data_IF_750040330105
#
_entry.id   IF_750040330105
#
_cell.length_a   1.000
_cell.length_b   1.000
_cell.length_c   1.000
_cell.angle_alpha   90.00
_cell.angle_beta   90.00
_cell.angle_gamma   90.00
#
_symmetry.space_group_name_H-M   'P 1'
#
loop_
_entity.id
_entity.type
_entity.pdbx_description
1 polymer ?
#
# COMPACT_ATOMS: atom_id res chain seq x y z
N UNK A 1 -0.21 26.27 -9.53
CA UNK A 1 1.03 25.06 -8.46
C UNK A 1 0.85 24.20 -9.38
N UNK A 2 1.80 23.60 -10.14
CA UNK A 2 2.24 22.21 -10.61
C UNK A 2 1.64 21.02 -10.41
N UNK A 3 0.64 20.96 -10.79
CA UNK A 3 -0.18 19.61 -10.71
C UNK A 3 0.21 18.45 -10.84
N UNK A 4 0.46 17.54 -9.75
CA UNK A 4 1.25 16.49 -9.84
C UNK A 4 0.57 15.50 -10.69
N UNK A 5 1.10 14.75 -11.44
CA UNK A 5 0.46 14.03 -12.74
C UNK A 5 -0.09 12.12 -11.78
N UNK A 6 -1.14 11.75 -11.95
CA UNK A 6 -1.45 10.31 -11.59
C UNK A 6 -0.84 9.24 -11.79
N UNK A 7 -0.61 8.40 -11.18
CA UNK A 7 0.13 7.00 -11.16
C UNK A 7 -0.43 6.13 -10.38
N UNK A 8 -0.84 4.67 -10.82
CA UNK A 8 -0.77 3.70 -10.01
C UNK A 8 -0.33 3.00 -9.69
N UNK A 9 0.04 2.32 -8.13
CA UNK A 9 0.75 1.43 -7.51
C UNK A 9 -0.16 0.69 -7.12
N UNK A 10 0.14 -0.79 -7.62
CA UNK A 10 -0.71 -1.84 -7.49
C UNK A 10 0.00 -2.63 -5.81
N UNK A 11 -0.50 -2.86 -4.43
CA UNK A 11 -0.07 -3.35 -3.65
C UNK A 11 -0.66 -4.61 -3.34
N UNK A 12 -0.17 -5.77 -4.13
CA UNK A 12 -0.26 -7.19 -3.73
C UNK A 12 0.14 -8.00 -2.71
N UNK A 13 -1.13 -8.26 -1.55
CA UNK A 13 -0.73 -9.44 -0.16
C UNK A 13 -0.67 -11.00 -1.24
N UNK A 14 0.44 -11.28 -1.22
CA UNK A 14 0.68 -12.57 -1.93
C UNK A 14 0.12 -13.86 -1.31
N UNK A 15 0.18 -14.25 0.83
CA UNK A 15 -0.38 -14.78 1.48
C UNK A 15 -1.02 -14.57 2.06
N UNK A 16 -2.12 -13.64 2.44
CA UNK A 16 -2.89 -12.80 3.32
C UNK A 16 -4.18 -14.14 4.07
N UNK A 17 -4.42 -13.20 5.18
CA UNK A 17 -5.58 -14.11 6.09
C UNK A 17 -6.86 -14.16 5.86
N UNK A 18 -6.80 -15.91 5.33
CA UNK A 18 -8.36 -15.74 4.92
C UNK A 18 -9.41 -15.60 6.14
N UNK A 19 -10.64 -15.10 5.36
CA UNK A 19 -12.08 -14.24 6.24
C UNK A 19 -11.25 -13.25 7.49
N UNK A 20 -10.07 -12.85 7.10
CA UNK A 20 -10.12 -10.92 7.59
C UNK A 20 -9.74 -10.34 6.60
N UNK A 21 -10.26 -8.90 6.85
CA UNK A 21 -10.73 -8.15 6.25
C UNK A 21 -9.60 -7.41 6.22
N UNK A 22 -9.36 -6.81 4.75
CA UNK A 22 -8.44 -5.44 4.22
C UNK A 22 -8.57 -4.43 3.85
N UNK A 23 -8.13 -3.14 3.67
CA UNK A 23 -8.56 -2.09 3.06
C UNK A 23 -7.69 -1.30 2.98
N UNK A 24 -7.91 -0.25 2.58
CA UNK A 24 -6.69 1.21 2.61
C UNK A 24 -7.07 1.99 3.44
N UNK A 25 -6.32 3.31 3.95
CA UNK A 25 -7.52 4.30 4.91
C UNK A 25 -6.88 5.77 4.14
N UNK A 26 -8.07 6.45 4.52
CA UNK A 26 -8.30 8.06 3.96
C UNK A 26 -6.74 8.56 5.11
N UNK A 27 -6.90 10.04 4.53
CA UNK A 27 -6.35 10.43 5.53
C UNK A 27 -7.17 10.47 7.39
N UNK A 28 -8.12 10.59 7.17
CA UNK A 28 -8.77 10.51 8.93
C UNK A 28 -8.64 8.80 9.03
N UNK A 29 -7.89 7.99 8.69
CA UNK A 29 -7.88 6.52 9.26
C UNK A 29 -9.36 6.05 9.21
N UNK A 30 -10.13 6.00 8.02
CA UNK A 30 -11.01 5.62 7.82
C UNK A 30 -10.79 4.48 6.78
N UNK A 31 -11.17 3.22 6.92
CA UNK A 31 -11.66 1.75 5.82
C UNK A 31 -11.70 2.38 4.61
N UNK A 32 -11.38 1.84 3.45
CA UNK A 32 -11.67 2.33 2.07
C UNK A 32 -11.26 1.11 1.30
N UNK A 33 -12.30 0.69 0.75
CA UNK A 33 -12.24 -0.64 -0.26
C UNK A 33 -12.06 -1.87 0.87
N UNK A 34 -12.98 -1.85 1.95
CA UNK A 34 -12.64 -2.93 2.75
C UNK A 34 -13.13 -4.32 1.60
N UNK A 35 -12.43 -5.47 1.73
CA UNK A 35 -12.17 -6.67 1.23
C UNK A 35 -11.78 -7.56 1.77
N UNK A 36 -12.97 -8.84 2.05
CA UNK A 36 -12.54 -10.32 2.88
C UNK A 36 -11.15 -11.09 2.49
N UNK A 37 -10.37 -11.40 2.74
CA UNK A 37 -9.28 -12.41 2.05
C UNK A 37 -9.72 -13.55 1.81
N UNK A 38 -9.34 -14.46 0.84
CA UNK A 38 -9.59 -15.58 0.94
C UNK A 38 -8.24 -16.16 0.54
N UNK A 39 -7.61 -17.63 0.25
CA UNK A 39 -6.73 -18.43 0.00
C UNK A 39 -5.86 -17.16 -1.40
N UNK A 40 -6.44 -16.81 -1.63
CA UNK A 40 -5.36 -16.24 -2.60
C UNK A 40 -5.05 -14.84 -2.78
N UNK A 41 -3.89 -14.26 -3.73
CA UNK A 41 -3.21 -13.46 -3.55
C UNK A 41 -4.88 -12.08 -3.32
N UNK A 42 -4.44 -10.62 -2.82
CA UNK A 42 -5.32 -9.66 -2.74
C UNK A 42 -4.36 -8.14 -3.13
N UNK A 43 -5.37 -7.88 -4.14
CA UNK A 43 -4.64 -6.48 -4.51
C UNK A 43 -5.03 -5.30 -4.49
N UNK A 44 -4.62 -4.02 -3.77
CA UNK A 44 -5.45 -2.82 -4.14
C UNK A 44 -4.37 -1.51 -4.91
N UNK A 45 -5.09 -1.15 -6.45
CA UNK A 45 -4.86 -0.24 -6.34
C UNK A 45 -5.09 1.04 -6.44
N UNK A 46 -4.06 1.89 -6.17
CA UNK A 46 -3.77 3.05 -5.28
C UNK A 46 -3.39 4.03 -6.28
N UNK A 47 -3.80 4.72 -6.68
CA UNK A 47 -3.93 6.44 -6.95
C UNK A 47 -2.90 7.41 -6.44
N UNK A 48 -1.74 7.46 -6.74
CA UNK A 48 -1.17 8.59 -6.29
C UNK A 48 -0.49 9.74 -7.20
N UNK A 49 -0.43 10.94 -6.36
CA UNK A 49 0.04 12.19 -7.29
C UNK A 49 1.63 12.10 -7.69
N UNK A 50 2.33 12.35 -8.22
CA UNK A 50 3.80 12.66 -8.15
C UNK A 50 3.60 13.81 -8.68
N UNK A 51 4.36 14.74 -7.92
CA UNK A 51 5.20 15.99 -8.35
C UNK A 51 6.39 16.34 -8.28
N UNK A 52 6.56 17.35 -8.90
CA UNK A 52 8.48 17.34 -9.22
C UNK A 52 9.41 17.72 -7.87
N UNK A 53 9.96 17.28 -7.62
CA UNK A 53 11.47 16.72 -6.79
C UNK A 53 10.80 15.75 -6.35
N UNK A 54 10.39 14.77 -6.31
CA UNK A 54 9.37 13.13 -6.29
C UNK A 54 8.72 13.52 -4.78
N UNK A 55 7.56 14.57 -5.06
CA UNK A 55 6.84 14.75 -4.31
C UNK A 55 5.47 13.70 -4.65
N UNK A 56 5.73 12.27 -3.49
CA UNK A 56 3.79 11.64 -3.37
C UNK A 56 3.07 12.49 -2.86
N UNK A 57 1.82 12.51 -3.20
CA UNK A 57 0.64 13.15 -3.04
C UNK A 57 -0.50 12.29 -2.95
N UNK A 58 -1.55 12.09 -2.39
CA UNK A 58 -2.87 11.51 -2.23
C UNK A 58 -3.43 11.02 -0.95
N UNK A 59 -4.83 10.68 -1.67
CA UNK A 59 -5.99 10.23 -0.31
C UNK A 59 -4.86 9.15 0.68
N UNK A 60 -4.29 8.28 0.02
CA UNK A 60 -3.50 7.48 0.97
C UNK A 60 -2.21 7.34 1.36
N UNK A 61 -1.93 8.41 1.14
CA UNK A 61 -0.04 8.86 1.29
C UNK A 61 -0.06 9.22 2.39
N UNK A 62 0.76 9.02 2.95
CA UNK A 62 1.35 9.13 4.53
C UNK A 62 2.82 10.13 4.11
N UNK A 63 3.07 10.68 5.32
CA UNK A 63 4.35 11.29 5.66
C UNK A 63 4.96 11.31 6.89
N UNK A 64 6.45 10.63 7.23
CA UNK A 64 6.62 10.42 8.79
C UNK A 64 8.17 11.25 8.37
N UNK A 65 8.17 12.89 8.87
CA UNK A 65 9.41 13.63 8.61
C UNK A 65 9.73 13.93 7.40
N UNK A 66 10.55 14.65 6.62
CA UNK A 66 11.00 15.31 5.49
C UNK A 66 10.53 14.71 4.58
N UNK A 67 11.22 12.75 4.37
CA UNK A 67 11.48 12.19 3.04
C UNK A 67 10.70 11.02 2.91
N UNK A 68 10.19 10.52 4.49
CA UNK A 68 9.43 9.04 4.54
C UNK A 68 8.13 9.68 3.65
N UNK A 69 7.96 8.43 2.90
CA UNK A 69 6.30 8.24 2.37
C UNK A 69 5.63 7.21 1.94
N UNK A 70 4.57 6.54 2.47
CA UNK A 70 4.12 5.37 2.65
C UNK A 70 2.85 5.48 2.69
N UNK A 71 2.16 4.25 2.56
CA UNK A 71 0.89 4.06 2.24
C UNK A 71 0.44 2.82 3.37
N UNK A 72 -0.65 3.22 4.11
CA UNK A 72 -1.30 1.88 4.72
C UNK A 72 -2.47 1.07 4.10
N UNK A 73 -1.79 -0.47 4.38
CA UNK A 73 -3.33 -1.36 4.49
C UNK A 73 -3.56 -1.69 5.99
N UNK A 74 -4.89 -1.41 6.14
CA UNK A 74 -5.30 -1.70 7.45
C UNK A 74 -6.01 -3.56 7.42
N UNK A 75 -5.94 -3.57 8.12
CA UNK A 75 -6.33 -5.64 8.80
C UNK A 75 -6.96 -5.58 9.54
N UNK A 76 -8.47 -6.56 9.39
CA UNK A 76 -9.26 -6.63 10.44
C UNK A 76 -10.06 -5.69 11.01
N UNK A 77 -9.47 -5.06 12.90
CA UNK A 77 -9.92 -3.84 13.74
C UNK A 77 -9.46 -2.51 13.07
N UNK A 78 -8.56 -2.64 12.29
CA UNK A 78 -8.04 -1.20 11.74
C UNK A 78 -8.73 -1.18 10.40
N UNK A 79 -9.32 -1.95 9.56
CA UNK A 79 -10.46 -2.30 8.51
C UNK A 79 -11.73 -2.34 8.48
N UNK A 80 -12.40 -2.06 9.85
CA UNK A 80 -13.81 -1.63 9.79
C UNK A 80 -14.28 -3.27 10.78
N UNK A 81 -13.42 -4.45 10.99
CA UNK A 81 -13.68 -5.77 10.87
C UNK A 81 -13.74 -5.93 12.62
N UNK A 82 -14.88 -7.13 13.15
CA UNK A 82 -14.71 -7.64 14.34
C UNK A 82 -13.62 -8.70 14.26
N UNK A 83 -12.55 -8.63 13.57
CA UNK A 83 -11.37 -9.56 14.42
C UNK A 83 -10.67 -10.01 15.34
N UNK A 84 -10.20 -10.86 15.53
CA UNK A 84 -9.31 -10.96 16.74
C UNK A 84 -7.92 -10.01 16.40
N UNK A 85 -7.54 -9.58 15.14
CA UNK A 85 -6.41 -8.58 14.51
C UNK A 85 -6.87 -7.57 14.82
N UNK A 86 -6.36 -6.52 15.04
CA UNK A 86 -6.24 -5.14 14.72
C UNK A 86 -4.85 -4.62 14.47
N UNK A 87 -4.10 -4.43 12.68
CA UNK A 87 -3.05 -4.41 12.57
C UNK A 87 -3.10 -3.31 11.30
N UNK A 88 -1.80 -2.78 10.69
CA UNK A 88 -1.39 -1.72 9.51
C UNK A 88 -0.15 -2.46 9.64
N UNK A 89 0.15 -2.59 8.04
CA UNK A 89 1.15 -2.76 7.23
C UNK A 89 1.64 -1.18 6.92
N UNK A 90 2.77 -0.89 6.61
CA UNK A 90 2.99 0.44 5.97
C UNK A 90 3.90 -0.23 5.16
N UNK A 91 4.02 0.70 3.55
CA UNK A 91 4.57 0.23 2.34
C UNK A 91 4.89 1.78 2.06
N UNK A 92 6.64 1.33 2.26
CA UNK A 92 7.42 2.99 2.17
C UNK A 92 7.62 3.02 0.41
N UNK A 93 6.66 4.19 -0.66
CA UNK A 93 6.38 3.93 -1.73
C UNK A 93 7.90 5.38 -1.96
N UNK A 94 8.55 5.90 -1.07
CA UNK A 94 9.37 6.88 -1.44
C UNK A 94 10.68 6.04 -1.53
N UNK A 95 10.46 4.70 -1.34
CA UNK A 95 12.06 3.54 -2.05
C UNK A 95 11.80 3.36 -3.87
N UNK A 96 10.74 3.76 -4.64
CA UNK A 96 11.05 3.40 -5.75
C UNK A 96 12.09 3.95 -6.85
N UNK A 97 12.40 3.42 -7.41
CA UNK A 97 13.55 4.13 -7.88
C UNK A 97 12.75 5.06 -9.23
N UNK A 98 13.96 6.06 -9.61
CA UNK A 98 12.99 6.72 -10.50
C UNK A 98 12.96 6.77 -11.69
N UNK A 99 14.03 5.66 -12.50
CA UNK A 99 13.03 4.91 -13.90
C UNK A 99 12.12 4.28 -13.59
N UNK A 100 11.81 3.36 -12.46
CA UNK A 100 10.15 3.02 -12.54
C UNK A 100 9.03 4.31 -12.59
N UNK A 101 9.36 5.14 -11.81
CA UNK A 101 8.42 6.23 -11.62
C UNK A 101 8.42 7.07 -13.42
N UNK A 102 9.42 6.66 -13.66
CA UNK A 102 9.09 7.61 -15.02
C UNK A 102 8.40 6.53 -16.30
N UNK A 103 8.19 5.34 -15.70
CA UNK A 103 7.44 4.40 -16.75
C UNK A 103 5.99 4.74 -15.92
N UNK A 104 5.90 5.12 -14.92
CA UNK A 104 4.49 5.29 -14.00
C UNK A 104 3.44 6.29 -14.75
N UNK A 105 4.50 7.43 -14.78
CA UNK A 105 4.19 8.45 -15.75
C UNK A 105 3.40 8.47 -17.03
N UNK A 106 4.82 7.65 -17.77
CA UNK A 106 4.22 7.18 -18.94
C UNK A 106 2.76 6.34 -18.89
N UNK A 107 2.30 5.65 -17.98
CA UNK A 107 1.06 4.64 -17.75
C UNK A 107 0.78 3.55 -17.27
N UNK A 108 2.02 3.27 -16.98
CA UNK A 108 2.53 1.68 -16.20
C UNK A 108 1.66 1.65 -14.78
N UNK A 109 1.55 0.46 -14.42
CA UNK A 109 1.29 0.39 -13.51
C UNK A 109 2.38 -0.28 -12.76
N UNK A 110 2.66 0.11 -11.59
CA UNK A 110 3.86 -0.43 -10.88
C UNK A 110 3.17 -1.44 -9.44
N UNK A 111 3.84 -2.38 -9.50
CA UNK A 111 3.51 -3.50 -8.53
C UNK A 111 4.22 -4.13 -7.33
N UNK A 112 3.72 -3.66 -6.04
CA UNK A 112 5.05 -4.13 -5.23
C UNK A 112 3.81 -5.78 -4.40
N UNK A 113 4.74 -6.78 -4.98
CA UNK A 113 4.17 -8.23 -3.87
C UNK A 113 4.71 -7.53 -2.39
N UNK A 114 3.83 -8.03 -1.27
CA UNK A 114 4.02 -7.94 0.10
C UNK A 114 3.83 -9.00 0.41
N UNK A 115 4.89 -9.83 1.43
CA UNK A 115 4.10 -10.68 2.54
C UNK A 115 2.71 -10.93 3.21
N UNK A 116 2.06 -11.63 3.44
CA UNK A 116 0.76 -11.41 3.82
C UNK A 116 0.80 -11.91 5.61
N UNK A 117 2.06 -12.74 5.70
CA UNK A 117 2.14 -13.31 7.20
C UNK A 117 2.94 -12.83 7.75
N UNK A 118 3.40 -12.39 9.05
CA UNK A 118 4.57 -11.61 9.75
C UNK A 118 5.47 -12.96 10.60
N UNK A 119 6.31 -12.91 11.51
CA UNK A 119 6.82 -13.78 12.01
C UNK A 119 6.39 -14.53 13.58
N UNK A 120 5.53 -13.66 13.85
CA UNK A 120 4.82 -14.45 15.04
C UNK A 120 3.28 -15.24 14.37
N UNK A 121 3.53 -15.08 13.65
CA UNK A 121 1.86 -15.98 12.39
C UNK A 121 0.76 -15.09 12.50
N UNK A 122 0.96 -13.91 12.65
CA UNK A 122 -0.25 -12.71 12.63
C UNK A 122 -0.34 -12.47 11.01
N UNK A 123 -1.21 -11.68 10.41
CA UNK A 123 -0.92 -10.49 9.58
C UNK A 123 0.13 -10.03 9.49
N UNK A 124 0.59 -9.61 8.07
CA UNK A 124 1.58 -8.84 8.24
C UNK A 124 1.76 -7.58 8.38
N UNK A 125 2.89 -6.80 9.22
CA UNK A 125 2.63 -5.54 10.07
C UNK A 125 3.42 -4.38 10.22
N UNK A 126 3.28 -3.37 10.46
CA UNK A 126 4.39 -2.48 10.73
C UNK A 126 4.69 -1.68 9.80
N UNK A 127 6.12 -2.31 9.28
CA UNK A 127 6.89 -1.21 7.87
C UNK A 127 7.38 -2.98 6.86
N UNK A 128 6.26 -3.11 6.46
CA UNK A 128 6.20 -4.06 5.31
C UNK A 128 7.31 -4.21 3.87
N UNK A 129 8.29 -4.70 3.53
CA UNK A 129 9.12 -4.74 2.64
C UNK A 129 8.42 -5.58 1.24
N UNK A 130 8.04 -5.14 0.11
CA UNK A 130 8.01 -6.29 -0.80
C UNK A 130 9.05 -6.81 -1.06
N UNK A 131 8.71 -8.57 -1.49
CA UNK A 131 9.45 -9.68 -1.69
C UNK A 131 10.66 -9.16 -2.63
N UNK A 132 10.26 -8.78 -3.81
CA UNK A 132 11.17 -8.86 -4.62
C UNK A 132 11.27 -7.54 -5.58
N UNK A 133 10.78 -6.34 -4.29
CA UNK A 133 10.69 -4.57 -4.93
C UNK A 133 9.94 -5.01 -5.42
N UNK A 134 10.23 -3.53 -6.21
CA UNK A 134 8.86 -2.72 -7.11
C UNK A 134 9.05 -3.20 -8.44
N UNK A 135 8.22 -3.71 -9.25
CA UNK A 135 8.25 -4.10 -10.44
C UNK A 135 6.93 -3.10 -11.11
N UNK A 136 7.35 -3.51 -12.74
CA UNK A 136 6.03 -3.18 -13.48
C UNK A 136 5.08 -4.67 -13.39
N UNK A 137 3.95 -4.09 -13.16
CA UNK A 137 2.77 -5.22 -13.16
C UNK A 137 2.81 -5.69 -14.62
#
# INVERSE_FOLDING_TARGET
MPAGQEITLRLTIGDPFPGVVYSLQDKKSQPVGPVVATEAPLSFDVPVRLAPGPKFLGEFVRAEGPERRFIYIAIGGQAGDHSVWSRRAKIDIHTIAPDLLDQALAGVVLEAVLPGRAKDGGPACATVRPVQGWRVA
#
